data_IF_303654018992
#
_entry.id   IF_303654018992
#
_cell.length_a   1.000
_cell.length_b   1.000
_cell.length_c   1.000
_cell.angle_alpha   90.00
_cell.angle_beta   90.00
_cell.angle_gamma   90.00
#
_symmetry.space_group_name_H-M   'P 1'
#
loop_
_entity.id
_entity.type
_entity.pdbx_description
1 polymer ?
#
# COMPACT_ATOMS: atom_id res chain seq x y z
N UNK A 1 1.72 13.79 8.19
CA UNK A 1 2.80 12.65 8.00
C UNK A 1 2.06 10.97 7.23
N UNK A 2 2.56 10.67 6.30
CA UNK A 2 1.93 9.78 5.46
C UNK A 2 3.15 8.53 5.07
N UNK A 3 2.49 7.48 5.24
CA UNK A 3 3.60 6.29 4.71
C UNK A 3 2.32 5.52 3.20
N UNK A 4 2.96 5.15 2.32
CA UNK A 4 2.09 4.45 1.10
C UNK A 4 3.04 3.24 1.15
N UNK A 5 2.03 2.19 0.98
CA UNK A 5 2.79 0.39 0.53
C UNK A 5 2.35 0.35 -0.69
N UNK A 6 2.90 -0.44 -1.38
CA UNK A 6 2.29 -0.43 -3.03
C UNK A 6 3.43 -2.18 -3.45
N UNK A 7 3.51 -2.37 -4.83
CA UNK A 7 4.22 -3.79 -4.78
C UNK A 7 5.49 -3.13 -5.92
N UNK A 8 4.58 -1.70 -6.65
CA UNK A 8 5.39 -1.31 -7.98
C UNK A 8 6.57 0.12 -7.54
N UNK A 9 7.47 -0.52 -7.16
CA UNK A 9 8.42 0.66 -6.61
C UNK A 9 8.35 1.80 -7.73
N UNK A 10 8.38 1.54 -8.81
CA UNK A 10 9.08 3.28 -9.96
C UNK A 10 7.41 4.00 -9.94
N UNK A 11 6.15 3.36 -9.81
CA UNK A 11 5.11 4.14 -9.35
C UNK A 11 5.03 4.95 -7.79
N UNK A 12 5.98 3.79 -6.92
CA UNK A 12 5.45 4.57 -5.63
C UNK A 12 7.17 6.22 -5.70
N UNK A 13 7.81 5.94 -6.81
CA UNK A 13 9.03 7.17 -6.75
C UNK A 13 8.26 8.00 -8.02
N UNK A 14 7.27 7.74 -8.40
CA UNK A 14 7.13 8.91 -9.44
C UNK A 14 5.66 9.64 -8.36
N UNK A 15 4.88 8.90 -7.63
CA UNK A 15 4.20 9.28 -6.59
C UNK A 15 4.90 10.08 -5.47
N UNK A 16 6.18 9.89 -4.90
CA UNK A 16 7.02 10.69 -3.99
C UNK A 16 7.35 11.94 -4.74
N UNK A 17 7.38 12.01 -6.01
CA UNK A 17 7.94 13.51 -6.69
C UNK A 17 6.93 14.22 -6.77
N UNK A 18 5.67 13.84 -7.22
CA UNK A 18 4.09 14.43 -7.53
C UNK A 18 4.56 15.20 -5.80
N UNK A 19 4.29 14.27 -4.94
CA UNK A 19 3.66 14.66 -3.45
C UNK A 19 4.74 15.55 -2.84
N UNK A 20 6.27 15.32 -3.80
CA UNK A 20 7.49 15.87 -3.10
C UNK A 20 8.12 17.05 -2.63
N UNK A 21 7.47 18.52 -2.95
CA UNK A 21 7.81 19.85 -3.21
C UNK A 21 7.69 20.57 -1.63
N UNK A 22 6.64 20.11 -0.46
CA UNK A 22 6.59 20.37 0.40
C UNK A 22 6.24 19.28 1.77
N UNK A 23 6.19 17.59 1.14
CA UNK A 23 6.04 16.65 1.91
C UNK A 23 7.47 15.70 2.23
N UNK A 24 8.59 16.00 1.84
CA UNK A 24 9.56 15.21 1.82
C UNK A 24 9.86 14.41 3.22
N UNK A 25 9.73 14.78 4.31
CA UNK A 25 10.18 14.76 5.75
C UNK A 25 9.19 13.86 5.99
N UNK A 26 7.62 13.92 5.68
CA UNK A 26 6.29 13.68 6.04
C UNK A 26 5.84 12.23 5.16
N UNK A 27 6.93 12.19 4.36
CA UNK A 27 6.87 11.20 3.05
C UNK A 27 7.07 9.79 3.40
N UNK A 28 6.57 8.74 3.60
CA UNK A 28 7.55 7.32 3.86
C UNK A 28 6.67 6.11 1.94
N UNK A 29 7.59 5.61 1.52
CA UNK A 29 6.87 4.91 0.55
C UNK A 29 7.68 3.57 0.76
N UNK A 30 7.15 2.59 0.70
CA UNK A 30 7.79 1.17 0.78
C UNK A 30 6.98 0.09 -0.15
N UNK A 31 8.17 -0.38 -0.59
CA UNK A 31 7.71 -1.52 -2.19
C UNK A 31 7.04 -2.75 -1.26
N UNK A 32 6.14 -3.36 -0.66
CA UNK A 32 5.72 -4.32 0.05
C UNK A 32 5.11 -5.20 -1.26
N UNK A 33 4.72 -6.54 -1.01
CA UNK A 33 3.94 -7.34 -1.55
C UNK A 33 3.08 -8.33 -0.23
N UNK A 34 1.89 -6.65 0.00
CA UNK A 34 0.91 -7.69 1.00
C UNK A 34 0.24 -8.44 0.60
N UNK A 35 0.13 -9.87 -0.18
CA UNK A 35 -0.42 -10.83 -0.92
C UNK A 35 0.10 -11.67 -0.16
N UNK A 36 1.28 -11.85 0.19
CA UNK A 36 2.40 -12.97 0.17
C UNK A 36 2.80 -13.50 1.60
N UNK A 37 2.74 -12.24 2.50
CA UNK A 37 3.07 -12.55 4.00
C UNK A 37 2.62 -11.30 4.97
N UNK A 38 2.03 -11.81 6.12
CA UNK A 38 1.76 -11.00 7.01
C UNK A 38 2.98 -10.35 7.77
N UNK A 39 3.99 -11.04 7.74
CA UNK A 39 5.10 -10.81 8.98
C UNK A 39 5.55 -9.83 7.66
N UNK A 40 5.82 -9.29 6.65
CA UNK A 40 6.30 -8.22 5.66
C UNK A 40 5.60 -7.03 5.65
N UNK A 41 4.09 -7.21 5.84
CA UNK A 41 2.89 -6.41 6.23
C UNK A 41 3.37 -5.66 7.50
N UNK A 42 3.34 -6.67 8.76
CA UNK A 42 3.73 -5.98 10.07
C UNK A 42 5.33 -5.37 10.01
N UNK A 43 6.12 -5.80 9.58
CA UNK A 43 7.59 -4.79 9.15
C UNK A 43 7.41 -4.04 8.57
N UNK A 44 6.63 -3.71 7.53
CA UNK A 44 6.55 -2.63 7.17
C UNK A 44 5.52 -1.52 7.87
N UNK A 45 4.76 -2.15 8.90
CA UNK A 45 3.83 -1.16 9.54
C UNK A 45 4.84 -0.20 10.73
N UNK A 46 5.81 -1.45 11.39
CA UNK A 46 6.84 -1.45 12.66
C UNK A 46 7.90 0.08 11.84
N UNK A 47 8.27 -0.50 10.69
CA UNK A 47 9.26 0.65 10.02
C UNK A 47 8.71 2.15 9.63
N UNK A 48 7.40 2.05 9.18
CA UNK A 48 6.73 3.49 9.00
C UNK A 48 6.34 4.19 10.53
N UNK A 49 6.19 3.59 11.82
CA UNK A 49 6.18 3.95 13.27
C UNK A 49 7.77 4.50 13.37
N UNK A 50 8.52 3.58 13.94
CA UNK A 50 9.82 3.96 13.63
C UNK A 50 10.55 5.80 12.74
N UNK A 51 10.05 5.36 11.19
CA UNK A 51 10.11 6.56 10.65
C UNK A 51 9.76 7.95 10.97
N UNK A 52 8.12 7.42 11.65
CA UNK A 52 7.57 8.56 11.80
C UNK A 52 7.62 9.22 13.54
N UNK A 53 8.81 8.95 14.39
CA UNK A 53 9.19 8.99 15.61
C UNK A 53 8.36 8.42 16.47
N UNK A 54 8.27 6.88 16.00
CA UNK A 54 7.65 6.04 17.54
C UNK A 54 5.81 6.14 17.88
N UNK A 55 5.15 7.37 16.60
CA UNK A 55 4.01 7.62 16.80
C UNK A 55 3.11 6.60 16.09
N UNK A 56 1.91 6.11 16.58
CA UNK A 56 1.20 5.41 16.14
C UNK A 56 0.29 5.25 14.93
N UNK A 57 -0.08 4.62 14.70
CA UNK A 57 -1.23 4.63 13.16
C UNK A 57 -2.16 4.99 13.69
N UNK A 58 -2.89 6.04 13.31
CA UNK A 58 -3.99 7.23 13.55
C UNK A 58 -5.35 6.81 12.66
N UNK A 59 -4.37 6.07 11.29
CA UNK A 59 -5.83 5.93 9.72
C UNK A 59 -4.81 5.19 9.27
N UNK A 60 -5.77 3.65 9.06
CA UNK A 60 -5.32 2.58 8.19
C UNK A 60 -6.62 2.67 6.95
N UNK A 61 -5.85 3.11 5.81
CA UNK A 61 -6.69 2.78 4.73
C UNK A 61 -6.53 1.76 3.86
N UNK A 62 -7.20 0.79 3.50
CA UNK A 62 -7.22 -0.23 2.96
C UNK A 62 -7.43 -0.13 1.07
N UNK A 63 -6.53 0.70 0.66
CA UNK A 63 -7.02 0.86 -1.15
C UNK A 63 -6.29 -0.26 -2.30
N UNK A 64 -5.30 -1.36 -1.63
CA UNK A 64 -4.99 -1.98 -3.22
C UNK A 64 -6.25 -3.03 -3.66
N UNK A 65 -6.59 -3.02 -4.88
CA UNK A 65 -7.37 -3.75 -5.30
C UNK A 65 -6.87 -4.16 -6.86
N UNK A 66 -6.46 -5.48 -7.30
CA UNK A 66 -6.83 -6.11 -8.80
C UNK A 66 -8.44 -5.97 -9.22
N UNK A 67 -8.27 -5.83 -10.46
CA UNK A 67 -9.65 -6.12 -11.00
C UNK A 67 -10.07 -6.08 -12.55
N UNK A 68 -10.55 -7.22 -13.17
CA UNK A 68 -10.64 -7.32 -14.52
C UNK A 68 -11.88 -7.35 -14.96
N UNK A 69 -12.06 -6.47 -15.48
CA UNK A 69 -13.45 -6.14 -17.16
C UNK A 69 -13.42 -7.05 -17.91
N UNK A 70 -14.35 -8.05 -18.15
CA UNK A 70 -14.61 -9.15 -18.37
C UNK A 70 -16.13 -9.65 -17.96
N UNK A 71 -16.74 -10.43 -19.08
CA UNK A 71 -18.05 -11.21 -19.28
C UNK A 71 -17.45 -12.40 -18.16
N UNK A 72 -18.53 -12.72 -17.38
CA UNK A 72 -18.49 -13.72 -15.84
C UNK A 72 -17.69 -15.11 -16.79
N UNK A 73 -18.80 -15.63 -18.29
CA UNK A 73 -18.30 -16.76 -18.68
C UNK A 73 -16.97 -16.78 -19.44
N UNK A 74 -16.41 -15.80 -19.38
CA UNK A 74 -15.01 -15.50 -19.92
C UNK A 74 -13.56 -15.08 -18.67
N UNK A 75 -14.09 -15.82 -17.72
CA UNK A 75 -13.01 -15.37 -16.68
C UNK A 75 -13.03 -16.91 -15.93
N UNK A 76 -11.59 -16.59 -15.82
CA UNK A 76 -11.06 -18.50 -15.50
C UNK A 76 -10.93 -18.43 -14.05
N UNK A 77 -11.07 -19.67 -13.56
CA UNK A 77 -11.00 -19.88 -12.00
C UNK A 77 -9.87 -19.76 -11.36
N UNK A 78 -8.93 -19.42 -12.05
CA UNK A 78 -7.76 -19.08 -11.51
C UNK A 78 -7.68 -17.35 -11.31
N UNK A 79 -8.03 -16.84 -12.02
CA UNK A 79 -8.21 -15.21 -12.57
C UNK A 79 -9.03 -14.76 -10.97
N UNK A 80 -10.15 -15.23 -11.28
CA UNK A 80 -11.34 -15.46 -10.24
C UNK A 80 -10.78 -15.38 -8.66
N UNK A 81 -10.22 -16.43 -8.32
CA UNK A 81 -8.70 -16.59 -6.88
C UNK A 81 -7.55 -15.80 -6.95
N UNK A 82 -7.33 -15.65 -7.64
CA UNK A 82 -6.64 -14.54 -7.92
C UNK A 82 -7.06 -12.98 -7.45
N UNK A 83 -7.88 -12.47 -7.95
CA UNK A 83 -9.00 -11.46 -7.22
C UNK A 83 -9.21 -11.69 -6.29
N UNK A 84 -9.82 -12.51 -5.51
CA UNK A 84 -10.50 -12.70 -3.97
C UNK A 84 -8.77 -12.97 -3.40
N UNK A 85 -7.89 -13.45 -3.38
CA UNK A 85 -6.56 -13.35 -2.73
C UNK A 85 -5.74 -12.52 -2.53
N UNK A 86 -5.90 -11.38 -3.80
CA UNK A 86 -4.86 -10.22 -3.67
C UNK A 86 -5.72 -8.81 -3.35
N UNK A 87 -7.08 -9.46 -2.66
CA UNK A 87 -7.93 -8.22 -2.35
C UNK A 87 -7.00 -7.28 -0.77
N UNK A 88 -6.69 -5.80 -1.46
CA UNK A 88 -6.53 -5.07 0.07
C UNK A 88 -4.95 -5.20 0.47
N UNK A 89 -4.69 -4.13 -0.18
CA UNK A 89 -3.65 -3.38 0.92
C UNK A 89 -2.82 -1.91 0.01
N UNK A 90 -3.21 -1.26 -0.04
CA UNK A 90 -2.58 0.39 -0.16
C UNK A 90 -2.77 1.25 0.91
N UNK A 91 -1.57 0.56 2.02
CA UNK A 91 -2.22 1.66 3.19
C UNK A 91 -1.49 2.60 2.82
N UNK A 92 -2.19 3.95 3.72
CA UNK A 92 -2.41 5.21 3.80
C UNK A 92 -2.57 5.59 5.29
N UNK A 93 -1.02 5.98 5.68
CA UNK A 93 -0.92 6.42 7.32
C UNK A 93 -0.87 7.55 7.46
N UNK A 94 -2.31 8.33 8.05
CA UNK A 94 -2.27 10.02 8.15
C UNK A 94 -2.65 10.07 9.25
N UNK A 95 -1.58 11.11 9.51
CA UNK A 95 -2.17 12.07 11.02
C UNK A 95 -2.43 13.71 10.15
N UNK A 96 -3.43 13.97 10.87
CA UNK A 96 -4.26 15.17 10.70
C UNK A 96 -3.73 15.85 12.34
N UNK A 97 -2.90 16.80 12.04
CA UNK A 97 -2.86 17.43 13.01
C UNK A 97 -4.11 18.21 13.68
#
# INVERSE_FOLDING_TARGET
RVTILARNSERLEECRRDLSPNLSERLLCLSVDISQSYEEVENAIQHAIRHHQDKPVDILINSAAIFYARPFDQTKPEEFAEMSEKKSAFYFIKRID
#
